data_IF_036907473040
#
_entry.id   IF_036907473040
#
_cell.length_a   1.000
_cell.length_b   1.000
_cell.length_c   1.000
_cell.angle_alpha   90.00
_cell.angle_beta   90.00
_cell.angle_gamma   90.00
#
_symmetry.space_group_name_H-M   'P 1'
#
loop_
_entity.id
_entity.type
_entity.pdbx_description
1 polymer ?
#
# COMPACT_ATOMS: atom_id res chain seq x y z
N UNK A 1 -8.70 13.59 5.75
CA UNK A 1 -9.63 12.54 4.57
C UNK A 1 -9.37 12.73 2.77
N UNK A 2 -8.84 11.67 2.45
CA UNK A 2 -8.01 11.66 1.20
C UNK A 2 -9.14 11.20 0.22
N UNK A 3 -10.34 12.09 -0.35
CA UNK A 3 -11.47 11.30 -1.56
C UNK A 3 -10.55 11.00 -2.53
N UNK A 4 -9.69 11.57 -3.41
CA UNK A 4 -9.41 11.57 -4.41
C UNK A 4 -8.15 10.37 -4.40
N UNK A 5 -7.65 9.90 -2.88
CA UNK A 5 -6.57 9.09 -2.78
C UNK A 5 -6.31 7.80 -3.76
N UNK A 6 -5.57 7.59 -4.52
CA UNK A 6 -4.64 6.46 -5.14
C UNK A 6 -3.72 6.27 -5.03
N UNK A 7 -3.14 5.36 -5.47
CA UNK A 7 -2.28 3.98 -5.36
C UNK A 7 -1.38 3.33 -6.80
N UNK A 8 -0.21 3.63 -6.47
CA UNK A 8 0.54 3.84 -7.99
C UNK A 8 1.65 3.67 -7.67
N UNK A 9 2.43 3.19 -9.07
CA UNK A 9 3.82 2.58 -9.21
C UNK A 9 4.29 1.33 -8.45
N UNK A 10 2.95 0.46 -8.65
CA UNK A 10 3.38 -0.53 -8.02
C UNK A 10 4.32 -1.95 -8.34
N UNK A 11 5.06 -2.19 -7.67
CA UNK A 11 5.99 -3.31 -7.75
C UNK A 11 5.29 -4.42 -7.19
N UNK A 12 5.50 -5.77 -7.58
CA UNK A 12 5.36 -6.63 -6.85
C UNK A 12 6.29 -7.90 -6.83
N UNK A 13 6.55 -8.22 -5.74
CA UNK A 13 7.47 -9.23 -5.10
C UNK A 13 6.86 -10.78 -4.73
N UNK A 14 6.96 -11.86 -4.66
CA UNK A 14 6.47 -13.53 -3.90
C UNK A 14 7.45 -14.10 -3.61
N UNK A 15 7.26 -14.43 -2.77
CA UNK A 15 8.06 -15.81 -2.16
C UNK A 15 7.65 -16.44 -1.13
N UNK A 16 7.30 -18.05 -1.53
CA UNK A 16 7.09 -18.91 -1.02
C UNK A 16 5.45 -18.35 -0.59
N UNK A 17 5.02 -18.75 0.61
CA UNK A 17 3.90 -18.14 1.14
C UNK A 17 3.48 -16.28 1.47
N UNK A 18 4.79 -15.96 1.26
CA UNK A 18 4.76 -13.97 1.45
C UNK A 18 4.67 -13.00 -0.14
N UNK A 19 4.22 -12.07 -0.02
CA UNK A 19 3.93 -11.49 -1.02
C UNK A 19 4.12 -9.71 -0.73
N UNK A 20 4.74 -9.02 -1.25
CA UNK A 20 5.72 -7.42 -0.80
C UNK A 20 5.41 -6.86 -1.86
N UNK A 21 3.61 -6.24 -2.22
CA UNK A 21 3.49 -4.80 -3.22
C UNK A 21 4.60 -3.97 -2.46
N UNK A 22 5.07 -2.90 -3.45
CA UNK A 22 5.88 -1.71 -3.03
C UNK A 22 4.74 -0.87 -3.58
N UNK A 23 4.38 0.20 -3.05
CA UNK A 23 3.36 1.73 -3.62
C UNK A 23 3.88 2.61 -3.49
N UNK A 24 3.22 3.58 -4.19
CA UNK A 24 3.14 5.12 -3.75
C UNK A 24 1.71 5.74 -3.95
N UNK A 25 1.92 5.89 -2.71
CA UNK A 25 0.54 6.48 -2.41
C UNK A 25 0.52 8.11 -2.52
N UNK A 26 -0.63 8.59 -3.40
CA UNK A 26 -1.42 9.80 -3.53
C UNK A 26 -2.70 10.35 -2.94
N UNK A 27 -2.73 11.83 -2.54
CA UNK A 27 -4.20 12.38 -2.06
C UNK A 27 -3.80 13.38 -1.96
N UNK A 28 -5.19 14.47 -2.14
CA UNK A 28 -5.23 15.91 -0.85
C UNK A 28 -6.02 15.73 -0.11
N UNK A 29 -5.35 15.96 1.15
CA UNK A 29 -6.16 16.47 2.51
C UNK A 29 -7.65 17.04 2.33
N UNK A 30 -8.82 16.52 2.60
CA UNK A 30 -9.77 17.39 1.78
C UNK A 30 -9.52 18.81 3.39
N UNK A 31 -9.02 18.62 4.32
CA UNK A 31 -9.64 19.52 5.33
C UNK A 31 -8.38 21.04 5.34
N UNK A 32 -7.60 20.54 4.50
CA UNK A 32 -6.30 21.41 4.41
C UNK A 32 -5.98 21.92 3.37
N UNK A 33 -6.28 20.96 2.27
CA UNK A 33 -5.99 20.72 -0.05
C UNK A 33 -4.23 20.34 0.33
N UNK A 34 -4.02 20.10 1.29
CA UNK A 34 -2.49 19.50 1.23
C UNK A 34 -2.46 18.44 0.27
N UNK A 35 -1.54 17.95 -0.47
CA UNK A 35 -0.95 17.33 -1.54
C UNK A 35 -0.04 16.34 -0.77
N UNK A 36 -0.37 15.25 -0.47
CA UNK A 36 0.62 14.07 0.08
C UNK A 36 0.96 13.04 -0.60
N UNK A 37 1.89 12.60 -1.04
CA UNK A 37 2.98 11.54 -1.53
C UNK A 37 3.77 10.80 -0.64
N UNK A 38 3.39 9.43 -0.59
CA UNK A 38 3.80 9.04 0.48
C UNK A 38 4.58 6.77 -0.57
N UNK A 39 5.22 6.98 0.43
CA UNK A 39 5.82 5.54 -0.92
C UNK A 39 5.89 4.44 0.66
N UNK A 40 5.62 3.71 0.58
CA UNK A 40 5.05 2.29 1.02
C UNK A 40 5.16 0.94 0.76
N UNK A 41 4.62 0.23 1.36
CA UNK A 41 5.09 -1.29 1.24
C UNK A 41 3.88 -2.40 2.20
N UNK A 42 3.21 -3.32 1.36
CA UNK A 42 2.32 -4.27 2.26
C UNK A 42 3.55 -5.62 2.28
N UNK A 43 3.60 -6.09 2.95
CA UNK A 43 3.60 -7.36 3.76
C UNK A 43 2.40 -8.27 3.99
N UNK A 44 2.14 -9.79 2.79
CA UNK A 44 1.24 -10.68 2.93
C UNK A 44 1.78 -11.37 3.51
N UNK A 45 1.01 -12.67 4.59
CA UNK A 45 1.01 -13.88 4.54
C UNK A 45 -0.26 -14.80 3.89
N UNK A 46 0.11 -15.44 3.06
CA UNK A 46 -0.84 -16.36 1.97
C UNK A 46 -1.04 -17.71 2.99
N UNK A 47 -2.57 -17.99 2.75
CA UNK A 47 -2.89 -19.51 3.13
C UNK A 47 -4.06 -19.89 2.73
N UNK A 48 -3.63 -20.76 1.97
CA UNK A 48 -4.79 -21.58 1.04
C UNK A 48 -5.58 -20.24 0.06
N UNK A 49 -4.71 -19.95 -0.57
CA UNK A 49 -5.27 -18.60 -1.07
C UNK A 49 -6.01 -17.35 -0.74
N UNK A 50 -5.60 -16.99 0.43
CA UNK A 50 -6.13 -15.57 0.88
C UNK A 50 -5.16 -15.41 1.72
N UNK A 51 -5.11 -14.21 1.77
CA UNK A 51 -4.13 -13.37 2.69
C UNK A 51 -4.96 -13.45 4.16
N UNK A 52 -3.45 -14.26 4.83
CA UNK A 52 -4.20 -14.12 6.27
C UNK A 52 -3.67 -13.26 7.52
N UNK A 53 -2.83 -12.41 6.82
CA UNK A 53 -1.84 -11.64 7.25
C UNK A 53 -1.55 -10.11 6.44
N UNK A 54 -1.58 -9.21 6.82
CA UNK A 54 -0.95 -8.00 6.14
C UNK A 54 -0.73 -6.96 7.12
N UNK A 55 0.75 -6.46 6.97
CA UNK A 55 1.49 -5.36 7.56
C UNK A 55 1.84 -4.15 6.80
N UNK A 56 1.69 -3.42 7.08
CA UNK A 56 1.99 -1.77 6.25
C UNK A 56 3.04 -1.24 6.71
N UNK A 57 3.84 -0.93 5.70
CA UNK A 57 5.20 -0.04 6.47
C UNK A 57 5.11 1.22 5.29
N UNK A 58 5.12 2.36 5.74
CA UNK A 58 5.32 3.96 5.47
C UNK A 58 6.42 4.12 5.35
N UNK A 59 7.56 4.98 4.44
CA UNK A 59 8.73 5.64 4.90
C UNK A 59 8.25 6.92 5.01
#
# INVERSE_FOLDING_TARGET
MFPDACWSEDTHFVSGDQGVPEWTFSGTDAEDGEVVEERGCDVFTFKDGKIVVKDTFLK
#
